data_IF_258165592362
#
_entry.id   IF_258165592362
#
_cell.length_a   1.000
_cell.length_b   1.000
_cell.length_c   1.000
_cell.angle_alpha   90.00
_cell.angle_beta   90.00
_cell.angle_gamma   90.00
#
_symmetry.space_group_name_H-M   'P 1'
#
loop_
_entity.id
_entity.type
_entity.pdbx_description
1 polymer ?
#
# COMPACT_ATOMS: atom_id res chain seq x y z
N UNK A 1 45.27 -8.51 6.51
CA UNK A 1 44.25 -7.96 7.39
C UNK A 1 43.03 -7.19 6.42
N UNK A 2 42.58 -7.90 5.49
CA UNK A 2 41.70 -6.32 5.02
C UNK A 2 40.33 -7.27 4.41
N UNK A 3 40.03 -8.34 4.82
CA UNK A 3 39.03 -9.46 4.71
C UNK A 3 37.73 -8.90 5.77
N UNK A 4 38.38 -8.50 6.76
CA UNK A 4 37.40 -8.39 8.25
C UNK A 4 36.96 -6.70 7.45
N UNK A 5 37.65 -6.15 6.85
CA UNK A 5 37.10 -4.40 6.68
C UNK A 5 36.43 -4.85 5.51
N UNK A 6 36.31 -5.73 4.28
CA UNK A 6 35.41 -6.31 3.40
C UNK A 6 34.02 -6.86 4.40
N UNK A 7 34.41 -7.50 4.88
CA UNK A 7 32.83 -8.06 6.26
C UNK A 7 32.01 -7.02 6.51
N UNK A 8 33.06 -5.68 7.12
CA UNK A 8 32.20 -4.56 7.66
C UNK A 8 31.36 -3.93 6.62
N UNK A 9 31.99 -3.70 5.42
CA UNK A 9 31.64 -2.63 4.57
C UNK A 9 30.16 -3.55 4.31
N UNK A 10 30.57 -5.07 3.80
CA UNK A 10 29.05 -5.62 3.27
C UNK A 10 28.20 -5.61 4.13
N UNK A 11 28.33 -5.80 5.44
CA UNK A 11 27.56 -5.66 6.88
C UNK A 11 26.57 -4.72 6.65
N UNK A 12 27.34 -3.23 6.17
CA UNK A 12 26.90 -2.41 6.27
C UNK A 12 25.94 -1.65 4.73
N UNK A 13 26.14 -2.55 4.05
CA UNK A 13 25.31 -2.15 2.80
C UNK A 13 24.32 -3.12 2.75
N UNK A 14 24.51 -4.83 2.74
CA UNK A 14 23.32 -5.53 2.71
C UNK A 14 22.60 -5.09 3.37
N UNK A 15 21.98 -4.42 4.66
CA UNK A 15 20.73 -4.32 5.08
C UNK A 15 20.10 -2.98 4.33
N UNK A 16 20.72 -1.98 3.99
CA UNK A 16 20.26 -1.16 2.76
C UNK A 16 19.85 -1.36 1.47
N UNK A 17 20.46 -2.97 1.04
CA UNK A 17 19.70 -2.88 -0.07
C UNK A 17 18.20 -4.25 0.30
N UNK A 18 18.83 -5.05 1.47
CA UNK A 18 17.43 -5.42 1.53
C UNK A 18 15.96 -4.69 1.77
N UNK A 19 16.28 -3.77 2.33
CA UNK A 19 15.39 -2.24 3.10
C UNK A 19 14.92 -2.25 1.45
N UNK A 20 15.48 -1.93 0.58
CA UNK A 20 14.99 -1.71 -0.58
C UNK A 20 13.98 -2.00 -1.83
N UNK A 21 13.48 -3.21 -0.63
CA UNK A 21 12.45 -3.99 -1.45
C UNK A 21 11.05 -3.84 -0.91
N UNK A 22 11.13 -3.23 0.79
CA UNK A 22 9.99 -3.10 1.21
C UNK A 22 8.73 -2.03 0.75
N UNK A 23 9.36 -1.41 -0.07
CA UNK A 23 8.54 -0.21 -1.05
C UNK A 23 7.58 -1.22 -2.42
N UNK A 24 8.00 -2.53 -2.43
CA UNK A 24 7.27 -3.13 -3.13
C UNK A 24 6.51 -4.08 -2.45
N UNK A 25 6.11 -4.04 -1.45
CA UNK A 25 5.62 -5.37 -0.62
C UNK A 25 4.24 -4.62 -0.72
N UNK A 26 3.06 -5.83 -1.49
CA UNK A 26 1.80 -5.44 -1.58
C UNK A 26 1.24 -5.21 0.15
N UNK A 27 0.32 -4.34 -0.01
CA UNK A 27 -0.62 -4.14 1.40
C UNK A 27 -1.79 -4.08 0.94
N UNK A 28 -2.37 -4.98 2.01
CA UNK A 28 -3.93 -5.32 1.93
C UNK A 28 -4.34 -4.10 2.90
N UNK A 29 -5.75 -3.53 2.52
CA UNK A 29 -6.59 -2.57 3.02
C UNK A 29 -7.91 -2.56 3.06
N UNK A 30 -8.94 -2.58 3.70
CA UNK A 30 -10.44 -2.15 3.32
C UNK A 30 -10.77 -0.95 3.94
N UNK A 31 -12.07 -0.56 2.69
CA UNK A 31 -12.11 1.04 2.82
C UNK A 31 -13.65 0.79 2.52
N UNK A 32 -14.68 1.41 3.64
CA UNK A 32 -15.97 1.82 3.10
C UNK A 32 -16.48 2.18 1.93
N UNK A 33 -17.20 2.21 1.00
CA UNK A 33 -17.75 2.64 0.36
C UNK A 33 -19.53 2.39 -0.07
N UNK A 34 -20.26 3.01 -0.35
CA UNK A 34 -21.84 2.99 -0.90
C UNK A 34 -21.54 1.57 -2.27
N UNK A 35 -23.01 0.69 -1.84
CA UNK A 35 -22.91 0.10 -2.93
C UNK A 35 -23.31 0.20 -4.34
N UNK A 36 -24.10 1.65 -4.31
CA UNK A 36 -24.33 2.22 -5.77
C UNK A 36 -23.60 2.58 -6.55
N UNK A 37 -21.83 2.97 -5.51
CA UNK A 37 -20.70 3.39 -6.26
C UNK A 37 -20.00 2.90 -7.47
N UNK A 38 -19.99 3.60 -8.63
CA UNK A 38 -19.20 2.94 -9.71
C UNK A 38 -17.98 2.38 -9.44
N UNK A 39 -17.21 1.53 -10.77
CA UNK A 39 -16.34 1.28 -10.55
C UNK A 39 -15.48 2.60 -10.72
N UNK A 40 -15.05 3.55 -11.30
CA UNK A 40 -14.40 4.63 -10.77
C UNK A 40 -14.61 5.72 -9.66
N UNK A 41 -15.36 5.51 -9.10
CA UNK A 41 -15.51 6.03 -7.72
C UNK A 41 -14.92 5.27 -6.94
N UNK A 42 -15.48 3.49 -6.78
CA UNK A 42 -14.72 2.47 -6.36
C UNK A 42 -12.75 2.90 -6.42
N UNK A 43 -12.16 2.85 -7.25
CA UNK A 43 -10.92 3.31 -7.60
C UNK A 43 -10.50 4.12 -7.36
N UNK A 44 -11.05 5.68 -7.08
CA UNK A 44 -10.66 6.87 -6.40
C UNK A 44 -10.76 6.87 -4.83
N UNK A 45 -11.78 6.48 -4.37
CA UNK A 45 -11.88 6.30 -2.78
C UNK A 45 -10.51 5.24 -2.22
N UNK A 46 -10.29 4.16 -3.06
CA UNK A 46 -9.67 3.14 -2.95
C UNK A 46 -7.97 3.77 -2.70
N UNK A 47 -7.92 4.89 -4.00
CA UNK A 47 -6.25 5.62 -3.95
C UNK A 47 -6.75 6.77 -2.81
N UNK A 48 -7.62 7.35 -2.63
CA UNK A 48 -7.31 8.52 -1.82
C UNK A 48 -7.11 7.90 -0.26
N UNK A 49 -7.82 6.86 0.14
CA UNK A 49 -7.76 5.93 1.29
C UNK A 49 -6.13 5.72 1.42
N UNK A 50 -5.73 4.87 0.29
CA UNK A 50 -4.32 4.27 0.66
C UNK A 50 -3.11 5.71 0.73
N UNK A 51 -3.61 6.25 -0.07
CA UNK A 51 -2.72 7.95 -0.47
C UNK A 51 -2.92 8.51 1.51
N UNK A 52 -3.90 8.36 1.86
CA UNK A 52 -3.97 8.64 3.55
C UNK A 52 -3.13 7.42 4.60
N UNK A 53 -3.09 6.40 3.75
CA UNK A 53 -2.40 5.29 5.11
C UNK A 53 -0.84 5.67 4.86
N UNK A 54 -0.22 6.26 3.54
CA UNK A 54 1.42 5.37 3.58
C UNK A 54 1.81 7.05 4.18
N UNK A 55 0.89 7.87 4.34
CA UNK A 55 1.46 9.11 5.03
C UNK A 55 2.39 10.11 4.50
N UNK A 56 3.02 11.10 4.94
CA UNK A 56 3.41 12.41 3.70
C UNK A 56 4.98 11.58 3.57
N UNK A 57 5.40 12.36 2.38
CA UNK A 57 6.54 11.87 1.55
C UNK A 57 6.86 10.14 0.92
N UNK A 58 5.45 9.51 0.91
CA UNK A 58 5.19 8.13 0.29
C UNK A 58 4.06 8.59 -0.61
N UNK A 59 3.64 7.99 -1.52
CA UNK A 59 2.87 7.93 -2.43
C UNK A 59 2.23 6.55 -2.80
N UNK A 60 1.13 6.02 -3.02
CA UNK A 60 0.42 4.80 -3.17
C UNK A 60 0.44 4.62 -4.52
N UNK A 61 0.48 3.84 -5.11
CA UNK A 61 0.43 2.88 -6.35
C UNK A 61 0.15 1.34 -6.79
N UNK A 62 0.04 1.73 -8.07
CA UNK A 62 -0.85 0.22 -8.55
C UNK A 62 -2.04 -0.17 -7.58
N UNK A 63 -2.51 0.67 -7.19
CA UNK A 63 -4.23 0.37 -6.16
C UNK A 63 -4.95 -0.51 -7.47
N UNK A 64 -5.62 -1.46 -6.43
CA UNK A 64 -6.50 -2.72 -6.91
C UNK A 64 -7.45 -2.68 -5.98
N UNK A 65 -9.14 -2.42 -6.03
CA UNK A 65 -10.24 -2.61 -6.07
C UNK A 65 -10.85 -4.25 -5.40
N UNK A 66 -10.50 -5.05 -4.66
CA UNK A 66 -11.08 -6.33 -5.01
C UNK A 66 -12.78 -6.34 -5.32
N UNK A 67 -13.29 -7.28 -5.64
CA UNK A 67 -14.86 -7.51 -6.77
C UNK A 67 -15.89 -7.79 -5.57
N UNK A 68 -15.93 -7.66 -4.32
CA UNK A 68 -16.71 -8.24 -3.51
C UNK A 68 -17.01 -7.35 -2.38
N UNK A 69 -17.16 -6.59 -2.07
CA UNK A 69 -17.66 -5.69 -0.85
C UNK A 69 -18.41 -6.68 -0.12
N UNK A 70 -18.03 -6.53 1.80
CA UNK A 70 -18.87 -7.02 2.60
C UNK A 70 -19.88 -6.19 2.78
N UNK A 71 -21.38 -6.46 3.31
CA UNK A 71 -22.29 -5.37 4.19
C UNK A 71 -21.66 -5.00 5.07
N UNK A 72 -21.70 -3.90 5.89
CA UNK A 72 -21.72 -3.61 7.32
C UNK A 72 -23.15 -4.07 7.83
N UNK A 73 -22.95 -4.45 9.08
CA UNK A 73 -24.31 -4.43 10.20
C UNK A 73 -24.89 -3.14 10.35
N UNK A 74 -26.33 -3.73 9.82
CA UNK A 74 -27.28 -2.28 10.09
C UNK A 74 -27.01 -1.56 9.08
N UNK A 75 -26.06 -1.49 7.84
CA UNK A 75 -26.55 -0.77 6.58
C UNK A 75 -26.33 -1.23 5.47
N UNK A 76 -27.12 -1.60 4.89
CA UNK A 76 -26.84 -2.58 3.68
C UNK A 76 -26.45 -1.62 2.11
N UNK A 77 -26.72 -0.10 2.61
CA UNK A 77 -26.26 0.36 1.81
C UNK A 77 -24.79 0.86 1.81
N UNK A 78 -24.10 0.25 2.67
CA UNK A 78 -22.47 0.92 2.67
C UNK A 78 -22.14 -0.77 2.74
N UNK A 79 -20.96 -0.90 2.12
CA UNK A 79 -19.94 -2.44 1.81
C UNK A 79 -18.74 -1.63 2.44
N UNK A 80 -17.23 -2.75 2.77
CA UNK A 80 -16.31 -2.78 2.89
C UNK A 80 -15.87 -3.48 1.82
N UNK A 81 -15.05 -2.79 1.19
CA UNK A 81 -14.58 -3.05 -0.37
C UNK A 81 -12.79 -3.41 0.30
N UNK A 82 -12.62 -4.57 -0.08
CA UNK A 82 -11.16 -5.09 0.41
C UNK A 82 -10.52 -4.21 -1.11
N UNK A 83 -9.02 -3.86 -1.01
CA UNK A 83 -7.92 -3.34 -1.85
C UNK A 83 -6.53 -3.39 -1.48
N UNK A 84 -5.53 -3.71 -2.53
CA UNK A 84 -4.51 -3.78 -2.26
C UNK A 84 -3.87 -2.50 -2.85
N UNK A 85 -2.56 -2.42 -2.27
CA UNK A 85 -1.40 -1.00 -3.21
C UNK A 85 -0.31 -1.24 -2.38
N UNK A 86 0.91 -0.62 -3.27
CA UNK A 86 2.38 -0.86 -2.95
C UNK A 86 2.25 0.61 -2.61
N UNK A 87 3.69 0.84 -2.34
CA UNK A 87 4.31 2.28 -1.45
C UNK A 87 5.66 2.71 -2.16
N UNK A 88 5.13 3.52 -2.68
CA UNK A 88 6.68 4.57 -2.93
C UNK A 88 7.15 5.88 -2.66
N UNK A 89 8.42 6.05 -2.41
CA UNK A 89 8.47 7.10 -2.13
C UNK A 89 8.13 8.71 -3.01
N UNK A 90 7.40 9.15 -3.29
CA UNK A 90 7.41 10.53 -3.80
C UNK A 90 8.32 11.28 -4.07
N UNK A 91 8.40 11.45 -5.63
CA UNK A 91 9.27 11.91 -6.57
C UNK A 91 9.15 13.37 -6.15
N UNK A 92 10.41 13.92 -5.27
CA UNK A 92 10.04 15.46 -5.15
C UNK A 92 10.74 16.60 -6.97
#
# INVERSE_FOLDING_TARGET
MSLLGLAALASQLLPTRMLAGIDDVVRETSFVAYDEATIDELYYLAQEHANREVGPGKEAYNVKVGGMGTPLTGDEARKSWPSTYKVSDKRR
#
